data_IF_039521309019
#
_entry.id   IF_039521309019
#
_cell.length_a   1.000
_cell.length_b   1.000
_cell.length_c   1.000
_cell.angle_alpha   90.00
_cell.angle_beta   90.00
_cell.angle_gamma   90.00
#
_symmetry.space_group_name_H-M   'P 1'
#
loop_
_entity.id
_entity.type
_entity.pdbx_description
1 polymer ?
#
# COMPACT_ATOMS: atom_id res chain seq x y z
N UNK A 1 -8.82 5.11 -24.16
CA UNK A 1 -8.43 4.28 -23.33
C UNK A 1 -9.59 4.25 -22.37
N UNK A 2 -10.52 3.49 -21.22
CA UNK A 2 -11.36 3.41 -20.70
C UNK A 2 -11.50 3.71 -19.03
N UNK A 3 -11.52 4.80 -18.28
CA UNK A 3 -11.28 4.88 -17.21
C UNK A 3 -11.41 3.96 -16.13
N UNK A 4 -12.08 3.05 -16.43
CA UNK A 4 -12.65 1.74 -15.93
C UNK A 4 -11.48 0.83 -15.67
N UNK A 5 -10.96 0.92 -17.00
CA UNK A 5 -9.72 -0.64 -16.93
C UNK A 5 -8.53 -0.37 -15.65
N UNK A 6 -8.41 1.53 -15.01
CA UNK A 6 -7.86 2.01 -14.13
C UNK A 6 -7.96 1.58 -12.69
N UNK A 7 -9.21 1.05 -12.51
CA UNK A 7 -9.24 0.94 -11.17
C UNK A 7 -10.31 2.38 -10.60
N UNK A 8 -10.32 3.03 -11.29
CA UNK A 8 -10.77 4.76 -10.34
C UNK A 8 -12.12 4.26 -10.60
N UNK A 9 -12.82 3.61 -9.93
CA UNK A 9 -14.61 3.62 -9.52
C UNK A 9 -15.09 4.91 -8.98
N UNK A 10 -15.73 5.96 -9.26
CA UNK A 10 -16.18 7.02 -8.52
C UNK A 10 -15.30 7.93 -8.23
N UNK A 11 -14.13 8.20 -9.43
CA UNK A 11 -13.53 9.41 -9.02
C UNK A 11 -13.38 10.06 -10.37
N UNK A 12 -13.41 11.47 -10.08
CA UNK A 12 -13.45 12.63 -11.59
C UNK A 12 -11.94 12.92 -11.57
N UNK A 13 -11.66 13.28 -12.62
CA UNK A 13 -10.24 13.67 -12.89
C UNK A 13 -10.61 15.35 -13.84
N UNK A 14 -10.57 16.01 -12.45
CA UNK A 14 -10.51 17.38 -12.99
C UNK A 14 -9.37 18.29 -14.33
N UNK A 15 -8.03 17.48 -13.65
CA UNK A 15 -6.74 18.32 -14.50
C UNK A 15 -5.29 17.79 -14.36
N UNK A 16 -4.61 17.75 -15.51
CA UNK A 16 -3.72 17.43 -15.09
C UNK A 16 -2.69 18.51 -15.69
N UNK A 17 -1.26 18.52 -15.22
CA UNK A 17 0.01 19.42 -15.23
C UNK A 17 1.01 18.47 -14.87
N UNK A 18 2.20 18.67 -15.75
CA UNK A 18 3.71 18.58 -15.71
C UNK A 18 4.42 19.39 -15.27
N UNK A 19 5.45 19.07 -14.18
CA UNK A 19 6.81 19.49 -14.44
C UNK A 19 7.98 18.86 -14.58
N UNK A 20 9.18 19.24 -14.08
CA UNK A 20 10.38 18.47 -14.99
C UNK A 20 10.34 16.92 -14.33
N UNK A 21 10.23 16.99 -13.40
CA UNK A 21 9.90 15.56 -12.32
C UNK A 21 8.98 14.83 -12.32
N UNK A 22 8.15 15.24 -12.20
CA UNK A 22 6.32 14.95 -11.90
C UNK A 22 5.32 15.09 -12.91
N UNK A 23 4.30 14.13 -13.31
CA UNK A 23 3.05 14.33 -13.96
C UNK A 23 1.94 14.11 -12.70
N UNK A 24 1.48 15.56 -12.61
CA UNK A 24 0.40 15.62 -11.63
C UNK A 24 -0.88 15.60 -12.24
N UNK A 25 -1.61 14.60 -11.64
CA UNK A 25 -2.74 14.79 -11.50
C UNK A 25 -4.08 14.91 -10.70
N UNK A 26 -4.98 15.98 -10.96
CA UNK A 26 -5.86 16.33 -9.92
C UNK A 26 -7.27 15.98 -9.84
N UNK A 27 -7.44 15.59 -8.72
CA UNK A 27 -8.67 14.02 -9.57
C UNK A 27 -9.59 14.24 -7.88
N UNK A 28 -10.86 14.43 -8.16
CA UNK A 28 -11.93 14.82 -6.57
C UNK A 28 -13.05 13.10 -6.58
N UNK A 29 -13.16 12.54 -5.21
CA UNK A 29 -14.03 11.48 -5.71
C UNK A 29 -15.78 12.55 -5.60
N UNK A 30 -16.25 11.36 -5.79
CA UNK A 30 -17.70 11.65 -6.58
C UNK A 30 -18.49 11.93 -5.29
N UNK A 31 -19.30 13.32 -5.01
CA UNK A 31 -20.14 13.48 -3.85
C UNK A 31 -20.79 12.12 -3.49
N UNK A 32 -21.08 12.21 -2.27
CA UNK A 32 -22.07 11.47 -1.18
C UNK A 32 -23.65 12.27 -0.73
N UNK A 33 -24.59 12.00 -1.11
CA UNK A 33 -26.08 13.00 -0.52
C UNK A 33 -26.72 12.15 0.01
N UNK A 34 -26.17 10.56 0.22
CA UNK A 34 -27.39 9.79 1.53
C UNK A 34 -26.08 9.05 2.59
N UNK A 35 -26.43 8.76 3.41
CA UNK A 35 -25.56 8.30 4.63
C UNK A 35 -25.86 6.96 4.29
N UNK A 36 -24.10 6.14 4.27
CA UNK A 36 -24.58 4.52 3.77
C UNK A 36 -24.38 3.98 5.32
N UNK A 37 -24.78 4.71 6.57
CA UNK A 37 -25.12 3.94 7.49
C UNK A 37 -26.40 3.85 7.84
N UNK A 38 -27.35 4.90 7.66
CA UNK A 38 -28.74 4.81 8.13
C UNK A 38 -29.59 5.17 6.49
N UNK A 39 -29.08 5.59 5.34
CA UNK A 39 -29.65 5.94 4.32
C UNK A 39 -30.36 7.49 4.18
N UNK A 40 -30.42 8.79 5.26
CA UNK A 40 -30.82 9.49 5.25
C UNK A 40 -30.10 10.24 4.06
N UNK A 41 -30.71 11.32 3.79
CA UNK A 41 -30.29 12.20 3.16
C UNK A 41 -29.58 13.72 3.85
N UNK A 42 -30.34 14.01 4.82
CA UNK A 42 -29.32 14.56 5.97
C UNK A 42 -28.20 14.56 6.27
N UNK A 43 -27.45 15.04 4.89
CA UNK A 43 -25.89 14.62 4.44
C UNK A 43 -25.15 16.46 4.47
N UNK A 44 -24.20 16.82 5.29
CA UNK A 44 -23.19 17.60 5.16
C UNK A 44 -22.04 17.72 5.09
N UNK A 45 -21.15 18.01 3.86
CA UNK A 45 -20.15 18.64 4.06
C UNK A 45 -19.21 18.76 5.80
N UNK A 46 -18.63 17.85 6.22
CA UNK A 46 -17.71 18.03 7.30
C UNK A 46 -16.56 18.76 6.86
N UNK A 47 -15.53 18.50 6.06
CA UNK A 47 -14.17 19.42 5.78
C UNK A 47 -13.93 18.51 4.05
N UNK A 48 -13.11 18.61 3.71
CA UNK A 48 -11.94 18.45 2.38
C UNK A 48 -10.71 18.03 2.85
N UNK A 49 -10.59 16.86 2.05
CA UNK A 49 -9.04 16.50 2.23
C UNK A 49 -8.43 16.03 1.24
N UNK A 50 -6.77 16.49 0.69
CA UNK A 50 -6.24 16.26 -0.20
C UNK A 50 -5.51 15.27 0.13
N UNK A 51 -5.29 13.88 -0.35
CA UNK A 51 -4.62 12.80 -0.30
C UNK A 51 -3.23 13.11 -1.35
N UNK A 52 -1.90 12.91 -1.39
CA UNK A 52 -1.02 12.82 -2.33
C UNK A 52 -0.97 11.46 -2.43
N UNK A 53 -0.93 10.80 -3.79
CA UNK A 53 -1.21 9.59 -3.98
C UNK A 53 0.03 9.38 -5.18
N UNK A 54 0.92 8.36 -4.68
CA UNK A 54 2.29 7.95 -5.88
C UNK A 54 1.39 6.72 -6.98
N UNK A 55 1.66 6.75 -8.34
CA UNK A 55 0.92 5.80 -9.18
C UNK A 55 2.67 5.52 -9.94
N UNK A 56 2.80 4.60 -11.23
CA UNK A 56 3.50 4.40 -12.17
C UNK A 56 3.94 5.65 -12.85
N UNK A 57 5.42 5.46 -13.26
CA UNK A 57 5.70 6.38 -14.11
C UNK A 57 4.95 6.88 -15.27
N UNK A 58 4.77 8.01 -15.80
CA UNK A 58 3.89 8.56 -16.93
C UNK A 58 4.84 8.92 -18.05
N UNK A 59 5.80 8.22 -19.21
CA UNK A 59 6.31 9.12 -19.55
C UNK A 59 7.55 9.13 -19.39
N UNK A 60 7.92 8.29 -18.44
CA UNK A 60 9.09 8.60 -18.10
C UNK A 60 9.63 9.86 -16.75
N UNK A 61 8.29 10.03 -16.09
CA UNK A 61 8.38 11.19 -15.04
C UNK A 61 7.63 10.34 -13.87
N UNK A 62 7.85 10.59 -12.84
CA UNK A 62 7.48 10.33 -11.58
C UNK A 62 5.81 10.61 -11.63
N UNK A 63 4.54 10.01 -11.24
CA UNK A 63 3.05 10.38 -11.52
C UNK A 63 2.63 10.49 -9.61
N UNK A 64 2.35 11.54 -9.45
CA UNK A 64 1.45 11.59 -8.25
C UNK A 64 0.19 12.57 -8.67
N UNK A 65 -0.77 11.56 -7.82
CA UNK A 65 -2.60 11.69 -7.85
C UNK A 65 -2.67 12.94 -6.56
N UNK A 66 -3.42 14.36 -7.23
CA UNK A 66 -3.98 15.11 -5.66
C UNK A 66 -5.11 14.34 -5.41
N UNK A 67 -5.48 13.54 -4.49
CA UNK A 67 -6.81 13.09 -4.61
C UNK A 67 -7.76 13.90 -3.36
N UNK A 68 -8.72 14.89 -4.03
CA UNK A 68 -9.74 15.68 -3.34
C UNK A 68 -10.97 14.35 -2.71
N UNK A 69 -10.42 14.06 -1.25
CA UNK A 69 -11.89 13.40 -0.55
C UNK A 69 -12.55 14.78 -0.05
N UNK A 70 -14.13 13.89 0.33
CA UNK A 70 -14.78 14.84 1.19
C UNK A 70 -15.53 13.90 2.37
N UNK A 71 -15.41 14.41 3.55
CA UNK A 71 -15.89 13.61 4.90
C UNK A 71 -17.14 14.35 4.80
N UNK A 72 -18.55 13.69 5.19
CA UNK A 72 -19.75 14.17 5.41
C UNK A 72 -20.03 14.00 6.99
N UNK A 73 -20.96 14.75 7.75
CA UNK A 73 -21.59 14.41 9.28
C UNK A 73 -23.45 14.30 8.45
N UNK A 74 -23.72 13.24 8.99
CA UNK A 74 -24.96 12.85 9.06
C UNK A 74 -25.62 13.60 10.11
N UNK A 75 -26.64 14.04 9.50
CA UNK A 75 -27.41 14.86 10.60
C UNK A 75 -28.59 14.16 11.45
N UNK A 76 -28.74 13.36 10.80
CA UNK A 76 -30.07 12.22 11.62
C UNK A 76 -28.95 10.82 12.39
N UNK A 77 -28.42 10.35 12.22
CA UNK A 77 -27.64 9.47 13.14
C UNK A 77 -26.52 9.75 13.97
N UNK A 78 -26.02 11.50 12.85
CA UNK A 78 -24.84 11.69 13.95
C UNK A 78 -23.18 11.14 13.23
N UNK A 79 -23.26 9.93 12.58
CA UNK A 79 -22.00 9.18 12.11
C UNK A 79 -21.31 10.47 10.80
N UNK A 80 -20.10 10.08 11.21
CA UNK A 80 -19.44 10.94 10.23
C UNK A 80 -18.73 9.82 8.84
N UNK A 81 -18.86 10.07 8.25
CA UNK A 81 -18.08 8.85 6.77
C UNK A 81 -17.72 9.98 5.36
N UNK A 82 -16.73 8.73 5.15
CA UNK A 82 -16.11 9.00 3.68
C UNK A 82 -16.65 8.25 2.80
N UNK A 83 -16.08 8.39 1.07
CA UNK A 83 -16.65 7.48 0.25
C UNK A 83 -15.44 6.39 0.73
N UNK A 84 -15.64 4.79 0.65
CA UNK A 84 -14.29 4.00 0.10
C UNK A 84 -14.42 4.16 -1.13
N UNK A 85 -12.70 4.08 -1.61
CA UNK A 85 -11.95 4.28 -2.59
C UNK A 85 -11.21 2.33 -2.61
N UNK A 86 -10.99 1.79 -3.31
CA UNK A 86 -11.13 0.44 -3.76
C UNK A 86 -9.26 0.16 -4.36
N UNK A 87 -9.18 1.54 -5.09
CA UNK A 87 -7.64 1.52 -5.64
C UNK A 87 -6.52 1.68 -4.89
N UNK A 88 -6.71 2.01 -3.60
CA UNK A 88 -6.11 2.55 -2.51
C UNK A 88 -6.38 1.68 -1.29
N UNK A 89 -5.13 1.25 -0.43
CA UNK A 89 -5.57 0.80 0.83
C UNK A 89 -6.04 1.95 2.17
N UNK A 90 -6.46 2.30 2.53
CA UNK A 90 -6.54 3.67 3.76
C UNK A 90 -5.45 3.53 4.59
N UNK A 91 -5.16 4.63 4.14
CA UNK A 91 -3.88 5.20 4.95
C UNK A 91 -2.32 5.00 4.52
N UNK A 92 -2.54 4.32 3.03
CA UNK A 92 -1.54 4.34 2.15
C UNK A 92 -1.35 5.51 1.32
N UNK A 93 -0.04 5.79 0.79
CA UNK A 93 -0.13 6.83 -0.20
C UNK A 93 0.64 6.13 -1.85
N UNK A 94 0.42 4.59 -1.97
CA UNK A 94 0.40 4.17 -3.09
C UNK A 94 -0.46 3.69 -3.60
N UNK A 95 -0.61 3.59 -4.72
CA UNK A 95 -2.24 2.94 -5.79
C UNK A 95 -1.49 1.31 -5.87
N UNK A 96 -2.60 0.55 -5.84
CA UNK A 96 -2.62 -1.02 -5.78
C UNK A 96 -1.99 -1.39 -6.72
N UNK A 97 -1.91 -0.82 -8.08
CA UNK A 97 -1.16 -1.14 -9.34
C UNK A 97 0.44 -0.73 -9.14
N UNK A 98 0.99 0.10 -8.78
CA UNK A 98 2.30 0.33 -8.02
C UNK A 98 3.07 -0.59 -6.93
N UNK A 99 2.15 -0.92 -6.13
CA UNK A 99 1.93 -1.99 -5.42
C UNK A 99 2.42 -3.21 -5.64
N UNK A 100 1.61 -3.63 -6.89
CA UNK A 100 1.67 -4.52 -7.60
C UNK A 100 2.52 -5.15 -8.66
N UNK A 101 3.45 -3.71 -9.52
CA UNK A 101 4.36 -4.05 -9.72
C UNK A 101 5.43 -3.87 -9.36
N UNK A 102 5.79 -3.41 -7.93
CA UNK A 102 6.79 -3.47 -7.19
C UNK A 102 6.87 -4.91 -6.81
N UNK A 103 6.12 -5.97 -6.44
CA UNK A 103 6.03 -7.44 -5.91
C UNK A 103 6.21 -8.32 -7.31
N UNK A 104 5.85 -7.86 -8.40
CA UNK A 104 6.44 -8.54 -9.75
C UNK A 104 7.98 -8.29 -9.97
N UNK A 105 8.40 -7.26 -9.08
CA UNK A 105 10.33 -6.93 -9.75
C UNK A 105 10.40 -8.00 -8.57
N UNK A 106 9.75 -8.09 -7.64
CA UNK A 106 10.40 -9.19 -6.58
C UNK A 106 10.76 -10.39 -6.83
N UNK A 107 9.60 -10.70 -7.69
CA UNK A 107 9.41 -12.47 -8.36
C UNK A 107 10.50 -12.77 -9.24
N UNK A 108 11.50 -11.87 -9.73
CA UNK A 108 11.94 -12.11 -10.33
C UNK A 108 13.54 -11.48 -10.01
N UNK A 109 13.55 -11.87 -8.31
CA UNK A 109 14.86 -11.76 -7.47
C UNK A 109 15.22 -13.08 -7.50
N UNK A 110 16.20 -13.51 -8.15
CA UNK A 110 17.18 -14.85 -8.91
C UNK A 110 16.58 -16.35 -7.73
N UNK A 111 16.65 -17.04 -8.45
CA UNK A 111 16.12 -18.56 -7.67
C UNK A 111 17.73 -19.09 -7.29
N UNK A 112 17.55 -19.63 -6.52
CA UNK A 112 18.69 -20.21 -5.59
C UNK A 112 19.50 -20.73 -7.18
N UNK A 113 19.19 -21.58 -7.86
CA UNK A 113 19.86 -21.99 -8.92
C UNK A 113 20.65 -21.13 -10.13
N UNK A 114 19.76 -19.98 -10.01
CA UNK A 114 20.34 -18.77 -11.03
C UNK A 114 21.32 -17.80 -10.13
N UNK A 115 21.12 -17.67 -8.80
CA UNK A 115 22.52 -17.33 -8.24
C UNK A 115 23.78 -18.68 -8.54
N UNK A 116 23.43 -19.74 -7.94
CA UNK A 116 24.24 -20.83 -8.32
C UNK A 116 25.11 -20.27 -9.80
N UNK A 117 24.09 -20.38 -11.15
CA UNK A 117 24.69 -20.77 -12.33
C UNK A 117 25.77 -19.20 -12.45
N UNK A 118 24.65 -18.13 -12.36
CA UNK A 118 25.49 -16.52 -12.05
C UNK A 118 27.68 -16.76 -11.23
N UNK A 119 27.66 -17.37 -10.14
CA UNK A 119 28.81 -17.40 -10.04
C UNK A 119 29.63 -18.73 -9.88
N UNK A 120 29.14 -19.85 -10.66
CA UNK A 120 29.87 -20.96 -10.60
C UNK A 120 29.74 -22.08 -9.67
N UNK A 121 28.64 -21.84 -8.97
CA UNK A 121 28.76 -22.46 -7.55
C UNK A 121 27.34 -23.50 -7.83
N UNK A 122 27.26 -24.53 -6.54
CA UNK A 122 26.75 -25.41 -6.79
C UNK A 122 25.05 -25.32 -6.28
N UNK A 123 24.15 -25.58 -6.14
CA UNK A 123 23.18 -25.10 -5.60
C UNK A 123 22.94 -24.70 -4.41
N UNK A 124 23.67 -26.12 -3.85
CA UNK A 124 23.88 -26.73 -2.28
C UNK A 124 24.54 -25.60 -1.81
N UNK A 125 25.87 -24.91 -2.19
CA UNK A 125 26.91 -23.87 -1.94
C UNK A 125 25.82 -22.88 -1.26
N UNK A 126 24.97 -22.37 -2.34
CA UNK A 126 24.44 -21.00 -2.16
C UNK A 126 23.29 -21.22 -1.17
N UNK A 127 22.45 -22.16 -1.16
CA UNK A 127 21.59 -22.95 -0.06
C UNK A 127 22.57 -22.91 1.39
N UNK A 128 23.21 -23.53 1.50
CA UNK A 128 24.34 -23.72 2.75
C UNK A 128 24.72 -21.97 3.38
N UNK A 129 25.14 -21.05 2.09
CA UNK A 129 25.55 -19.72 2.71
C UNK A 129 23.96 -18.95 3.34
N UNK A 130 22.88 -19.42 2.49
CA UNK A 130 21.47 -18.61 3.21
C UNK A 130 21.24 -18.84 4.51
N UNK A 131 21.53 -20.80 4.72
CA UNK A 131 21.14 -21.29 5.89
C UNK A 131 22.12 -20.65 6.66
N UNK A 132 23.43 -20.71 7.00
CA UNK A 132 24.31 -19.61 7.74
C UNK A 132 23.94 -18.29 7.91
N UNK A 133 23.07 -17.49 7.05
CA UNK A 133 22.85 -16.29 6.99
C UNK A 133 21.25 -16.23 8.21
N UNK A 134 20.82 -17.36 8.15
CA UNK A 134 19.29 -17.70 8.90
C UNK A 134 19.32 -18.24 10.15
N UNK A 135 20.66 -19.08 10.48
CA UNK A 135 21.02 -19.50 11.67
C UNK A 135 21.69 -18.83 12.46
N UNK A 136 22.01 -17.58 11.73
CA UNK A 136 22.73 -16.43 12.81
C UNK A 136 21.58 -15.31 13.03
N UNK A 137 20.29 -15.80 12.25
CA UNK A 137 19.16 -14.67 12.99
C UNK A 137 18.84 -15.59 14.32
N UNK A 138 18.74 -17.23 14.01
CA UNK A 138 18.17 -17.59 15.33
C UNK A 138 19.29 -18.44 15.90
N UNK A 139 20.40 -18.03 16.41
CA UNK A 139 21.20 -17.50 17.64
C UNK A 139 20.70 -17.10 19.04
N UNK A 140 19.35 -17.38 19.13
CA UNK A 140 18.28 -17.41 20.19
C UNK A 140 19.09 -18.56 21.06
N UNK A 141 20.19 -18.56 21.87
CA UNK A 141 20.53 -19.90 22.71
C UNK A 141 20.73 -18.26 23.98
N UNK A 142 19.07 -18.47 24.62
CA UNK A 142 19.02 -19.08 25.47
C UNK A 142 19.48 -18.82 27.17
N UNK A 143 19.11 -18.34 27.86
CA UNK A 143 18.69 -17.77 29.71
C UNK A 143 19.30 -16.34 29.60
N UNK A 144 17.62 -15.98 29.98
CA UNK A 144 17.81 -14.73 31.19
C UNK A 144 16.90 -15.34 31.51
N UNK A 145 16.34 -15.83 32.85
CA UNK A 145 17.45 -15.37 34.32
C UNK A 145 16.86 -16.27 35.40
N UNK A 146 17.35 -15.93 36.28
CA UNK A 146 17.36 -16.62 37.69
C UNK A 146 16.83 -17.41 38.36
N UNK A 147 17.90 -18.72 38.83
CA UNK A 147 18.10 -19.30 40.56
C UNK A 147 16.30 -19.47 40.97
N UNK A 148 16.09 -20.93 41.00
CA UNK A 148 15.60 -21.72 42.71
C UNK A 148 14.71 -21.45 43.49
N UNK A 149 13.55 -21.86 44.68
CA UNK A 149 14.02 -23.10 44.63
C UNK A 149 13.30 -24.22 45.01
N UNK A 150 13.27 -25.93 45.63
CA UNK A 150 12.88 -26.88 46.54
C UNK A 150 11.80 -27.48 46.40
N UNK A 151 11.51 -28.91 46.37
CA UNK A 151 12.28 -30.05 46.69
C UNK A 151 11.46 -31.04 46.28
N UNK A 152 12.08 -32.56 46.41
CA UNK A 152 12.75 -32.74 47.59
C UNK A 152 12.76 -34.71 47.57
N UNK A 153 14.07 -35.26 47.53
CA UNK A 153 14.54 -36.59 48.12
C UNK A 153 15.98 -36.90 48.43
#
# INVERSE_FOLDING_TARGET
MNLFLLGFKDVVFDSFDEDNDFVHIHASVKRMDICPHCGSSRVWVHDHRVQRIKDTHIRGKKCLIHLKKTRYDCKFCGCRFERDIVFIAKGHTMINRLVFAIVAEFKEWYSISSIANRYDVSYNTVLRILNCLYVSRTCLSEVLCISIPIGHK
#
